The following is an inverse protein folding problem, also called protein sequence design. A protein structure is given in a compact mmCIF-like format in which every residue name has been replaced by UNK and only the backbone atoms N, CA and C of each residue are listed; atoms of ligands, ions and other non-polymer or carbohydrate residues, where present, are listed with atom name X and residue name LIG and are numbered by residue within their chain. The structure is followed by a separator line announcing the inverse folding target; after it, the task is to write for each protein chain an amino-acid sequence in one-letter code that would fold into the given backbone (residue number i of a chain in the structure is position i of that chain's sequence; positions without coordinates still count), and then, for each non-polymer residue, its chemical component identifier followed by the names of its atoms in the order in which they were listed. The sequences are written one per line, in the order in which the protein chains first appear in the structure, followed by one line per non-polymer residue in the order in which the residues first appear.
data_IF_823313983649
#
_entry.id   IF_823313983649
#
_cell.length_a   1.000
_cell.length_b   1.000
_cell.length_c   1.000
_cell.angle_alpha   90.00
_cell.angle_beta   90.00
_cell.angle_gamma   90.00
#
_symmetry.space_group_name_H-M   'P 1'
#
loop_
_entity.id
_entity.type
_entity.pdbx_description
1 polymer ?
#
# COMPACT_ATOMS: atom_id res chain seq x y z
N UNK A 1 2.10 -20.19 27.71
CA UNK A 1 1.18 -19.35 27.47
C UNK A 1 1.71 -17.76 27.78
N UNK A 2 2.21 -17.14 26.34
CA UNK A 2 2.20 -15.85 26.33
C UNK A 2 1.17 -14.77 27.21
N UNK A 3 1.48 -13.45 27.88
CA UNK A 3 -0.13 -13.01 28.05
C UNK A 3 0.20 -12.37 27.02
N UNK A 4 -1.00 -11.72 26.35
CA UNK A 4 -1.31 -10.94 26.22
C UNK A 4 -0.89 -9.66 25.54
N UNK A 5 -0.17 -9.06 24.80
CA UNK A 5 0.20 -7.97 24.52
C UNK A 5 -0.22 -6.58 25.34
N UNK A 6 0.88 -5.96 25.66
CA UNK A 6 -0.33 -4.76 26.30
C UNK A 6 -0.46 -3.54 25.48
N UNK A 7 -1.10 -2.87 25.80
CA UNK A 7 -1.67 -1.46 24.90
C UNK A 7 -0.35 -0.64 25.10
N UNK A 8 0.71 -0.64 25.83
CA UNK A 8 2.37 0.06 25.64
C UNK A 8 2.84 -1.08 24.98
N UNK A 9 2.79 -2.21 24.97
CA UNK A 9 3.96 -3.40 23.89
C UNK A 9 3.33 -2.98 22.70
N UNK A 10 1.74 -3.00 22.09
CA UNK A 10 1.83 -2.33 20.68
C UNK A 10 2.05 -0.99 20.72
N UNK A 11 2.11 0.28 20.87
CA UNK A 11 2.45 1.43 20.94
C UNK A 11 3.85 1.58 20.80
N UNK A 12 4.72 0.68 21.49
CA UNK A 12 6.41 0.40 21.45
C UNK A 12 6.45 0.08 20.04
N UNK A 13 6.28 -1.27 19.50
CA UNK A 13 6.16 -1.66 18.23
C UNK A 13 6.09 -0.91 17.26
N UNK A 14 4.47 0.15 16.97
CA UNK A 14 4.71 0.89 16.33
C UNK A 14 5.21 2.03 16.20
N UNK A 15 6.18 2.55 17.60
CA UNK A 15 6.86 3.85 17.09
C UNK A 15 8.20 3.17 16.81
N UNK A 16 8.69 2.18 16.84
CA UNK A 16 10.01 1.27 16.84
C UNK A 16 9.36 1.03 14.95
N UNK A 17 8.63 0.55 14.37
CA UNK A 17 8.63 0.28 13.54
C UNK A 17 8.65 2.03 12.37
N UNK A 18 8.30 3.51 13.16
CA UNK A 18 8.24 4.81 12.60
C UNK A 18 9.37 5.22 12.08
N UNK A 19 10.50 4.89 13.14
CA UNK A 19 11.79 6.07 13.39
C UNK A 19 13.03 4.71 12.91
N UNK A 20 13.27 3.93 12.59
CA UNK A 20 14.82 3.58 11.97
C UNK A 20 14.61 3.35 10.48
N UNK A 21 13.95 3.87 9.74
CA UNK A 21 13.89 3.94 8.37
C UNK A 21 14.14 5.47 7.71
N UNK A 22 14.21 6.46 8.14
CA UNK A 22 14.10 7.50 8.01
C UNK A 22 15.47 8.82 8.01
N UNK A 23 15.70 8.91 7.24
CA UNK A 23 16.77 9.93 7.02
C UNK A 23 16.70 11.17 7.30
N UNK A 24 15.08 11.33 7.20
CA UNK A 24 14.80 13.16 7.42
C UNK A 24 13.36 12.87 8.18
N UNK A 25 12.93 13.97 8.90
CA UNK A 25 11.77 14.01 9.61
C UNK A 25 10.78 14.24 8.46
N UNK A 26 9.68 13.76 8.60
CA UNK A 26 8.07 13.58 7.64
C UNK A 26 7.63 14.81 7.74
N UNK A 27 7.47 15.88 6.69
CA UNK A 27 7.54 16.62 6.15
C UNK A 27 5.49 17.34 7.20
N UNK A 28 4.61 16.19 6.86
CA UNK A 28 3.97 15.84 7.98
C UNK A 28 3.53 16.31 8.91
N UNK A 29 4.50 15.54 9.68
CA UNK A 29 4.47 15.57 11.31
C UNK A 29 5.10 16.53 11.94
N UNK A 30 5.98 17.54 11.36
CA UNK A 30 6.77 18.29 10.99
C UNK A 30 5.89 19.62 11.46
N UNK A 31 4.67 19.57 10.38
CA UNK A 31 3.22 20.53 10.72
C UNK A 31 2.66 19.97 11.38
N UNK A 32 2.38 19.01 11.71
CA UNK A 32 1.50 18.90 12.86
C UNK A 32 2.10 19.42 14.57
N UNK A 33 3.45 18.97 14.37
CA UNK A 33 4.11 19.42 15.46
C UNK A 33 4.25 21.10 15.17
N UNK A 34 3.38 21.94 14.91
CA UNK A 34 3.47 23.36 14.25
C UNK A 34 4.88 24.34 13.81
N UNK A 35 5.80 23.13 13.19
CA UNK A 35 6.82 23.37 12.44
C UNK A 35 6.76 23.43 11.20
N UNK A 36 7.14 24.64 10.20
CA UNK A 36 6.63 24.59 8.81
C UNK A 36 8.48 23.93 8.50
N UNK A 37 8.39 23.02 7.88
CA UNK A 37 9.99 22.88 7.45
C UNK A 37 9.83 22.25 5.82
N UNK A 38 10.10 23.81 5.06
CA UNK A 38 9.98 23.89 3.44
C UNK A 38 10.96 23.40 2.79
N UNK A 39 12.22 23.05 3.76
CA UNK A 39 13.52 22.47 3.43
C UNK A 39 13.28 21.17 2.71
N UNK A 40 12.05 20.45 3.65
CA UNK A 40 11.91 18.83 3.40
C UNK A 40 11.07 19.07 1.89
N UNK A 41 10.95 19.76 1.36
CA UNK A 41 9.62 19.62 -0.11
C UNK A 41 10.29 20.92 -0.91
N UNK A 42 10.64 21.24 -0.62
CA UNK A 42 11.59 22.45 -1.99
C UNK A 42 13.11 22.60 -1.41
N UNK A 43 13.76 22.67 -3.03
CA UNK A 43 13.42 22.03 -3.85
C UNK A 43 12.69 21.49 -3.84
N UNK A 44 11.82 20.66 -4.87
CA UNK A 44 11.44 19.46 -5.45
C UNK A 44 12.54 18.59 -5.95
N UNK A 45 12.78 17.54 -5.14
CA UNK A 45 13.98 16.39 -5.63
C UNK A 45 13.61 16.24 -6.94
N UNK A 46 15.08 16.12 -7.53
CA UNK A 46 15.06 15.78 -9.24
C UNK A 46 14.60 14.18 -9.24
N UNK A 47 13.89 13.62 -10.30
CA UNK A 47 13.75 12.49 -10.95
C UNK A 47 14.77 11.93 -10.79
N UNK A 48 15.36 10.68 -10.70
CA UNK A 48 16.34 9.97 -11.51
C UNK A 48 16.14 9.69 -12.97
N UNK A 49 16.90 10.04 -13.55
CA UNK A 49 16.40 9.78 -15.35
C UNK A 49 16.51 7.79 -15.28
N UNK A 50 17.39 6.84 -14.51
CA UNK A 50 16.93 5.88 -15.08
C UNK A 50 15.44 5.87 -14.60
N UNK A 51 15.30 5.17 -13.35
CA UNK A 51 13.55 5.43 -12.47
C UNK A 51 12.58 5.60 -13.51
N UNK A 52 12.96 7.66 -14.52
CA UNK A 52 12.19 8.25 -15.06
C UNK A 52 11.88 7.33 -16.51
N UNK A 53 12.85 6.58 -17.16
CA UNK A 53 12.68 5.73 -17.79
C UNK A 53 12.07 4.62 -18.21
N UNK A 54 12.79 3.59 -16.81
CA UNK A 54 12.10 2.52 -16.41
C UNK A 54 10.41 2.40 -15.97
N UNK A 55 9.99 3.81 -15.75
CA UNK A 55 8.33 3.77 -15.19
C UNK A 55 7.75 4.39 -16.39
N UNK A 56 8.14 4.97 -17.48
CA UNK A 56 7.26 5.92 -18.56
C UNK A 56 6.32 4.51 -19.46
N UNK A 57 6.93 3.35 -20.02
CA UNK A 57 5.98 2.70 -20.65
C UNK A 57 4.86 1.86 -19.73
N UNK A 58 4.96 2.25 -18.20
CA UNK A 58 4.31 1.77 -17.50
C UNK A 58 2.84 2.40 -17.42
N UNK A 59 3.50 4.25 -16.93
CA UNK A 59 2.36 5.26 -17.00
C UNK A 59 2.04 5.59 -18.31
N UNK A 60 2.52 5.62 -19.03
CA UNK A 60 1.58 5.40 -20.81
C UNK A 60 0.44 4.28 -20.86
N UNK A 61 1.20 3.10 -20.63
CA UNK A 61 -0.26 2.48 -20.55
C UNK A 61 -1.34 2.65 -19.31
N UNK A 62 -1.24 3.30 -18.13
CA UNK A 62 -2.19 3.53 -17.53
C UNK A 62 -2.57 4.84 -18.00
N UNK A 63 -1.86 5.79 -18.51
CA UNK A 63 -3.17 7.05 -18.86
C UNK A 63 -3.63 6.78 -20.41
N UNK A 64 -3.35 5.57 -21.44
CA UNK A 64 -4.36 4.84 -21.92
C UNK A 64 -5.26 3.96 -21.52
N UNK A 65 -5.03 3.13 -20.31
CA UNK A 65 -6.19 2.76 -19.55
C UNK A 65 -6.95 3.86 -19.06
N UNK A 66 -6.55 4.96 -18.62
CA UNK A 66 -7.85 6.08 -18.24
C UNK A 66 -8.45 6.59 -18.83
N UNK A 67 -8.04 7.00 -20.46
CA UNK A 67 -8.86 7.32 -21.14
C UNK A 67 -10.25 6.26 -21.33
N UNK A 68 -10.30 5.54 -21.36
CA UNK A 68 -11.25 4.40 -21.30
C UNK A 68 -12.26 4.28 -20.07
N UNK A 69 -11.84 4.75 -18.82
CA UNK A 69 -12.63 4.82 -17.89
C UNK A 69 -13.97 5.81 -18.41
N UNK A 70 -15.30 5.01 -18.06
CA UNK A 70 -16.24 5.71 -17.74
C UNK A 70 -16.89 5.63 -16.23
N UNK A 71 -16.08 6.71 -15.80
CA UNK A 71 -16.33 7.14 -13.97
C UNK A 71 -17.98 7.04 -13.92
N UNK A 72 -18.43 7.73 -14.49
CA UNK A 72 -20.00 8.13 -14.55
C UNK A 72 -20.67 6.51 -14.49
N UNK A 73 -20.28 5.96 -15.48
CA UNK A 73 -20.86 4.07 -15.58
C UNK A 73 -20.53 3.81 -14.16
N UNK A 74 -19.05 3.70 -13.56
CA UNK A 74 -18.84 3.23 -12.13
C UNK A 74 -19.85 3.62 -10.70
N UNK A 75 -19.73 5.37 -10.57
CA UNK A 75 -20.46 5.42 -9.82
C UNK A 75 -21.90 5.46 -10.16
N UNK A 76 -22.52 5.41 -11.19
CA UNK A 76 -23.90 4.82 -11.04
C UNK A 76 -24.37 3.18 -10.72
N UNK A 77 -23.14 2.45 -11.07
CA UNK A 77 -23.55 1.08 -10.50
C UNK A 77 -22.91 0.88 -9.56
N UNK A 78 -21.94 1.48 -8.77
CA UNK A 78 -21.53 1.31 -7.65
C UNK A 78 -20.58 -0.09 -7.88
N UNK A 79 -20.19 -0.17 -9.35
CA UNK A 79 -19.27 -1.02 -9.30
C UNK A 79 -18.24 -1.00 -10.54
N UNK A 80 -17.05 -1.62 -10.15
CA UNK A 80 -15.91 -1.76 -10.95
C UNK A 80 -15.76 -2.61 -11.97
N UNK A 81 -16.01 -2.43 -13.47
CA UNK A 81 -16.31 -3.35 -14.47
C UNK A 81 -14.99 -4.46 -14.49
N UNK A 82 -15.08 -5.51 -14.32
CA UNK A 82 -13.98 -7.16 -14.20
C UNK A 82 -13.06 -6.99 -15.70
N UNK A 83 -13.67 -6.41 -16.61
CA UNK A 83 -12.29 -6.05 -17.66
C UNK A 83 -11.76 -5.02 -17.66
N UNK A 84 -12.08 -3.85 -16.97
CA UNK A 84 -11.06 -3.11 -16.36
C UNK A 84 -10.21 -3.08 -14.85
N UNK A 85 -10.44 -4.21 -14.20
CA UNK A 85 -9.46 -4.62 -13.32
C UNK A 85 -9.02 -5.93 -14.02
N UNK A 86 -8.85 -6.32 -14.87
CA UNK A 86 -8.20 -6.91 -16.05
C UNK A 86 -7.03 -6.58 -15.90
N UNK A 87 -7.75 -5.69 -17.17
CA UNK A 87 -6.75 -4.88 -17.80
C UNK A 87 -5.30 -4.12 -16.47
N UNK A 88 -5.83 -3.47 -15.47
CA UNK A 88 -4.92 -3.26 -14.48
C UNK A 88 -3.94 -4.20 -13.97
N UNK A 89 -4.29 -5.79 -13.99
CA UNK A 89 -3.33 -6.89 -13.37
C UNK A 89 -2.76 -7.12 -14.38
N UNK A 90 -2.96 -7.13 -15.51
CA UNK A 90 -2.19 -7.24 -17.30
C UNK A 90 -0.93 -6.59 -17.08
N UNK A 91 -1.29 -4.94 -16.97
CA UNK A 91 -0.56 -4.14 -16.73
C UNK A 91 0.99 -4.12 -15.40
N UNK A 92 0.54 -4.77 -14.74
CA UNK A 92 1.15 -5.16 -13.39
C UNK A 92 0.81 -3.80 -12.51
N UNK A 93 -0.43 -3.26 -12.67
CA UNK A 93 -0.71 -2.23 -12.03
C UNK A 93 -0.99 -2.32 -10.34
N UNK A 94 -1.04 -3.17 -9.92
CA UNK A 94 -1.45 -4.08 -8.96
C UNK A 94 0.05 -4.45 -7.75
N UNK A 95 1.38 -4.38 -8.28
CA UNK A 95 2.28 -4.88 -8.40
C UNK A 95 3.82 -3.54 -8.56
N UNK A 96 3.32 -1.90 -8.57
CA UNK A 96 3.66 -1.03 -8.61
C UNK A 96 5.22 -1.19 -8.13
N UNK A 97 5.43 -1.38 -6.87
CA UNK A 97 6.41 -0.99 -6.04
C UNK A 97 6.85 -2.60 -5.26
N UNK A 98 6.06 -3.74 -5.73
CA UNK A 98 6.72 -5.09 -5.67
C UNK A 98 7.86 -5.47 -6.19
N UNK A 99 8.91 -5.82 -5.43
CA UNK A 99 10.20 -5.67 -6.41
C UNK A 99 10.56 -7.11 -7.87
N UNK A 100 10.95 -6.42 -8.74
CA UNK A 100 10.88 -7.31 -9.66
C UNK A 100 11.16 -8.79 -9.53
N UNK A 101 12.02 -8.92 -8.66
CA UNK A 101 12.54 -10.70 -8.18
C UNK A 101 11.52 -11.00 -8.21
N UNK A 102 10.17 -10.50 -7.83
CA UNK A 102 8.76 -11.37 -7.26
C UNK A 102 8.07 -11.12 -8.35
N UNK A 103 8.15 -10.68 -9.31
CA UNK A 103 7.24 -10.14 -10.38
C UNK A 103 7.04 -9.05 -10.67
N UNK A 104 6.76 -8.10 -9.76
CA UNK A 104 6.22 -6.60 -9.95
C UNK A 104 7.04 -5.97 -10.59
N UNK A 105 7.03 -4.53 -10.36
CA UNK A 105 7.76 -3.78 -11.55
C UNK A 105 8.40 -2.92 -10.65
N UNK A 106 8.72 -3.28 -9.82
CA UNK A 106 9.79 -2.36 -8.85
C UNK A 106 10.01 -1.17 -9.16
N UNK A 107 9.07 -0.52 -9.22
CA UNK A 107 9.46 1.31 -9.33
C UNK A 107 9.31 1.74 -7.80
N UNK A 108 9.52 3.19 -8.26
CA UNK A 108 9.77 3.63 -6.64
C UNK A 108 8.23 4.29 -6.22
N UNK A 109 8.67 4.71 -5.31
CA UNK A 109 7.34 5.14 -4.39
C UNK A 109 6.72 7.16 -5.06
N UNK A 110 7.96 7.62 -5.52
CA UNK A 110 7.62 9.03 -6.89
C UNK A 110 6.75 8.44 -7.71
N UNK A 111 7.18 7.58 -8.23
CA UNK A 111 6.49 6.37 -9.81
C UNK A 111 4.89 6.66 -8.90
N UNK A 112 4.87 5.54 -8.11
CA UNK A 112 3.80 4.96 -7.85
C UNK A 112 2.80 5.92 -7.53
N UNK A 113 3.13 7.43 -6.42
CA UNK A 113 2.31 8.53 -5.99
C UNK A 113 2.07 9.47 -7.51
N UNK A 114 2.91 9.28 -8.67
CA UNK A 114 2.16 9.84 -9.96
C UNK A 114 1.33 8.79 -10.69
N UNK A 115 1.20 7.66 -10.51
CA UNK A 115 0.04 6.68 -10.81
C UNK A 115 -1.11 6.99 -10.20
N UNK A 116 -1.02 6.84 -9.13
CA UNK A 116 -2.30 7.30 -8.41
C UNK A 116 -2.91 8.49 -8.65
N UNK A 117 -2.15 9.54 -8.81
CA UNK A 117 -2.33 10.78 -9.15
C UNK A 117 -3.16 10.66 -10.51
N UNK A 118 -2.34 10.12 -11.52
CA UNK A 118 -3.28 10.13 -12.49
C UNK A 118 -4.39 9.39 -12.78
N UNK A 119 -4.56 8.37 -11.87
CA UNK A 119 -6.10 7.62 -11.45
C UNK A 119 -6.77 8.58 -10.44
N UNK A 120 -6.55 9.05 -9.89
CA UNK A 120 -7.52 10.13 -8.98
C UNK A 120 -7.76 11.25 -10.02
N UNK A 121 -7.09 12.04 -10.77
CA UNK A 121 -7.86 12.74 -11.78
C UNK A 121 -8.78 12.11 -12.37
N UNK A 122 -9.28 10.94 -12.75
CA UNK A 122 -9.94 10.43 -13.74
C UNK A 122 -11.27 10.03 -12.48
N UNK A 123 -10.74 8.78 -11.69
CA UNK A 123 -11.28 7.86 -11.03
C UNK A 123 -11.44 7.46 -9.74
N UNK A 124 -11.84 7.71 -8.49
CA UNK A 124 -12.12 7.35 -6.95
C UNK A 124 -12.12 6.21 -7.01
N UNK A 125 -12.93 5.31 -7.61
CA UNK A 125 -13.06 4.31 -6.80
C UNK A 125 -11.80 3.32 -7.57
N UNK A 126 -11.36 3.50 -8.31
CA UNK A 126 -10.06 2.62 -8.98
C UNK A 126 -9.16 3.20 -8.27
N UNK A 127 -8.72 4.08 -7.85
CA UNK A 127 -7.57 4.69 -6.73
C UNK A 127 -7.94 4.02 -5.64
N UNK A 128 -9.36 4.08 -4.95
CA UNK A 128 -9.07 3.50 -3.65
C UNK A 128 -8.69 1.84 -3.94
N UNK A 129 -9.11 1.51 -5.10
CA UNK A 129 -8.60 -0.17 -5.15
C UNK A 129 -7.45 -0.49 -5.29
N UNK A 130 -6.90 0.62 -6.19
CA UNK A 130 -4.97 0.15 -6.02
C UNK A 130 -4.59 0.78 -5.05
N UNK A 131 -4.81 1.72 -4.33
CA UNK A 131 -3.96 2.39 -3.30
C UNK A 131 -4.47 1.74 -1.92
N UNK A 132 -5.29 1.00 -1.75
CA UNK A 132 -5.99 0.24 -0.46
C UNK A 132 -4.96 -0.87 -0.57
N UNK A 133 -4.82 -1.45 -1.83
CA UNK A 133 -4.49 -2.98 -1.95
C UNK A 133 -3.11 -2.98 -1.45
N UNK A 134 -2.19 -2.14 -2.35
CA UNK A 134 -0.41 -1.52 -2.22
C UNK A 134 -0.11 -1.22 -0.74
N UNK A 135 -0.71 0.35 -0.76
CA UNK A 135 -0.06 0.83 0.96
C UNK A 135 -0.56 0.76 2.41
N UNK A 136 -1.90 0.11 2.61
CA UNK A 136 -2.25 -0.53 3.45
C UNK A 136 -2.70 -1.46 3.58
N UNK A 137 -2.50 -2.51 2.57
CA UNK A 137 -3.11 -3.85 2.20
C UNK A 137 -1.75 -4.62 2.57
N UNK A 138 -1.31 -6.15 1.83
CA UNK A 138 -0.30 -6.61 2.75
C UNK A 138 1.11 -6.54 2.07
N UNK A 139 1.42 -5.75 0.87
CA UNK A 139 2.31 -5.60 0.08
C UNK A 139 3.29 -4.75 0.84
N UNK A 140 3.20 -3.31 1.80
CA UNK A 140 3.58 -2.68 2.29
C UNK A 140 4.02 -3.43 4.07
N UNK A 141 3.61 -3.87 4.37
CA UNK A 141 3.96 -4.47 6.02
C UNK A 141 4.79 -5.96 5.39
N UNK A 142 4.36 -6.70 4.21
CA UNK A 142 5.34 -7.85 3.80
C UNK A 142 6.37 -7.62 3.53
N UNK A 143 6.76 -6.12 3.27
CA UNK A 143 8.14 -5.38 2.49
C UNK A 143 8.74 -5.34 3.67
N UNK A 144 8.22 -4.75 4.95
CA UNK A 144 9.26 -4.19 6.00
C UNK A 144 9.08 -5.39 7.15
N UNK A 145 8.13 -6.11 7.26
CA UNK A 145 8.37 -6.88 8.64
C UNK A 145 7.96 -8.73 7.89
N UNK A 146 7.99 -8.83 6.44
CA UNK A 146 7.88 -10.71 6.31
C UNK A 146 8.96 -11.11 6.09
N UNK A 147 9.32 -12.39 6.76
CA UNK A 147 10.10 -13.22 6.61
C UNK A 147 10.21 -13.91 4.72
N UNK A 148 11.62 -14.24 4.66
CA UNK A 148 11.95 -14.66 2.99
C UNK A 148 10.59 -15.96 2.63
N UNK A 149 10.51 -16.39 3.32
CA UNK A 149 9.21 -17.44 3.20
C UNK A 149 7.66 -17.05 2.49
N UNK A 150 7.65 -15.78 3.71
CA UNK A 150 6.72 -15.03 3.16
C UNK A 150 6.58 -14.28 1.93
N UNK A 151 7.20 -13.43 2.15
CA UNK A 151 7.63 -12.98 0.12
C UNK A 151 7.95 -13.36 -0.44
N UNK A 152 8.37 -14.77 -0.30
CA UNK A 152 8.59 -16.02 -1.66
C UNK A 152 6.78 -16.12 -1.92
N UNK A 153 5.98 -16.36 -0.87
CA UNK A 153 4.45 -16.99 -1.25
C UNK A 153 4.27 -16.11 -1.29
N UNK A 154 3.74 -14.48 -0.91
CA UNK A 154 2.91 -13.94 -1.13
C UNK A 154 2.88 -12.73 -2.51
N UNK A 155 4.34 -12.37 -2.44
CA UNK A 155 4.58 -11.16 -3.52
C UNK A 155 4.18 -11.29 -4.70
N UNK A 156 4.45 -13.15 -5.12
CA UNK A 156 3.92 -13.12 -6.65
C UNK A 156 2.67 -13.45 -7.21
N UNK A 157 2.05 -13.31 -5.82
CA UNK A 157 0.74 -13.62 -6.36
C UNK A 157 -0.20 -12.07 -6.02
N UNK A 158 0.44 -11.26 -5.36
CA UNK A 158 0.13 -9.74 -5.36
C UNK A 158 0.70 -8.91 -6.66
N UNK A 159 1.86 -9.16 -6.94
CA UNK A 159 2.39 -9.03 -8.25
C UNK A 159 1.40 -9.12 -9.66
N UNK A 160 0.96 -10.37 -9.64
CA UNK A 160 -0.29 -10.90 -10.40
C UNK A 160 -1.70 -10.36 -10.29
N UNK A 161 -1.93 -9.52 -9.15
CA UNK A 161 -3.48 -8.97 -9.17
C UNK A 161 -4.14 -9.48 -8.53
N UNK A 162 -3.32 -10.44 -7.30
CA UNK A 162 -3.97 -10.63 -6.43
C UNK A 162 -4.52 -9.24 -5.10
N UNK A 163 -5.75 -9.21 -5.17
CA UNK A 163 -6.66 -7.56 -4.19
C UNK A 163 -6.41 -8.00 -2.87
N UNK A 164 -5.69 -7.29 -1.88
CA UNK A 164 -5.42 -7.27 -0.16
C UNK A 164 -6.51 -6.33 0.07
N UNK A 165 -6.89 -6.64 1.33
CA UNK A 165 -7.36 -5.74 1.85
C UNK A 165 -7.05 -5.55 3.27
N UNK A 166 -7.83 -4.17 4.14
CA UNK A 166 -7.01 -4.11 5.46
C UNK A 166 -8.64 -4.02 6.37
N UNK A 167 -8.50 -4.62 7.43
CA UNK A 167 -9.42 -4.81 8.61
C UNK A 167 -8.92 -4.55 9.50
N UNK A 168 -8.92 -3.17 10.10
CA UNK A 168 -8.19 -3.17 10.86
C UNK A 168 -9.20 -3.09 12.29
N UNK A 169 -10.60 -1.55 11.92
CA UNK A 169 -11.61 -1.29 12.62
C UNK A 169 -12.01 -2.52 13.44
N UNK A 170 -12.65 -2.77 14.59
CA UNK A 170 -13.38 -3.25 15.56
C UNK A 170 -14.62 -2.32 15.73
N UNK A 171 -15.97 -3.22 16.55
CA UNK A 171 -16.49 -2.42 16.68
C UNK A 171 -16.19 -1.37 18.11
N UNK A 172 -15.39 -2.08 19.01
CA UNK A 172 -15.43 -0.92 19.99
C UNK A 172 -13.77 -0.17 19.38
N UNK A 173 -12.84 -0.77 18.67
CA UNK A 173 -11.65 0.11 18.58
C UNK A 173 -11.37 0.35 17.00
N UNK A 174 -11.72 1.64 17.01
CA UNK A 174 -11.45 2.41 15.73
C UNK A 174 -10.41 3.87 15.61
N UNK A 175 -10.34 4.90 15.99
CA UNK A 175 -9.18 5.46 16.20
C UNK A 175 -8.09 5.23 17.11
N UNK A 176 -8.21 4.39 18.29
CA UNK A 176 -7.31 4.11 18.95
C UNK A 176 -6.71 2.43 18.79
N UNK A 177 -5.77 1.79 17.30
CA UNK A 177 -5.80 0.48 17.62
C UNK A 177 -5.20 -0.01 18.24
N UNK A 178 -4.49 0.60 19.50
CA UNK A 178 -3.53 -0.05 20.09
C UNK A 178 -4.58 -1.19 21.53
N UNK A 179 -5.67 -0.45 21.74
CA UNK A 179 -6.92 -0.80 22.39
C UNK A 179 -7.79 -2.10 21.65
N UNK A 180 -7.29 -2.94 20.20
CA UNK A 180 -8.10 -3.66 20.03
C UNK A 180 -7.94 -5.05 20.48
N UNK A 181 -9.44 -5.93 20.46
CA UNK A 181 -9.31 -6.75 21.36
C UNK A 181 -9.61 -8.25 20.57
N UNK A 182 -9.21 -8.38 18.87
CA UNK A 182 -8.64 -9.48 18.63
C UNK A 182 -7.71 -9.63 18.62
N UNK A 183 -7.69 -11.11 18.96
CA UNK A 183 -6.26 -12.17 19.36
C UNK A 183 -6.00 -13.51 18.16
N UNK A 184 -5.06 -13.68 17.97
CA UNK A 184 -4.39 -14.83 17.16
C UNK A 184 -4.16 -15.46 18.15
N UNK A 185 -4.68 -17.08 18.16
CA UNK A 185 -4.54 -18.11 19.15
C UNK A 185 -3.85 -19.28 18.05
N UNK A 186 -2.74 -20.02 18.43
CA UNK A 186 -2.57 -20.77 17.59
C UNK A 186 -3.00 -22.07 17.61
N UNK A 187 -3.65 -23.13 16.05
CA UNK A 187 -4.55 -23.92 16.77
C UNK A 187 -3.37 -25.40 17.24
N UNK A 188 -4.34 -26.13 17.39
CA UNK A 188 -3.77 -27.53 18.43
C UNK A 188 -2.29 -28.27 17.34
N UNK A 189 -2.79 -28.03 16.30
CA UNK A 189 -2.00 -28.67 15.21
C UNK A 189 -0.93 -28.00 15.48
N UNK A 190 -0.69 -26.26 15.45
CA UNK A 190 0.15 -25.31 14.89
C UNK A 190 0.21 -24.90 13.55
N UNK A 191 -0.53 -25.30 12.62
CA UNK A 191 -0.70 -25.39 11.40
C UNK A 191 -1.20 -24.11 10.85
N UNK A 192 -2.16 -23.23 11.92
CA UNK A 192 -3.08 -22.13 11.53
C UNK A 192 -3.33 -21.10 12.69
N UNK A 193 -3.51 -20.06 12.27
CA UNK A 193 -4.10 -18.88 13.39
C UNK A 193 -5.28 -18.79 13.58
N UNK A 194 -6.45 -18.93 14.74
CA UNK A 194 -7.52 -18.63 15.53
C UNK A 194 -7.89 -17.24 15.56
N UNK A 195 -8.68 -16.72 15.03
CA UNK A 195 -8.80 -15.16 15.08
C UNK A 195 -10.39 -15.35 16.14
#
# INVERSE_FOLDING_TARGET
MRPPASEQDARDVAEEARETEWAHPSFVREMFLGRFRLDLIHPHPSDDPAETARAAPFLAKLHAFMEKVDSEEIDRTGEIPEPLVQELRDMGAFGIKIPAEYGGLGLSQLTYTRAMQLVTSKDGSLVALLSASQSIGLPQPLKLFGNDAQKQKYFPRLARGAISAFALTEVDAGSDPANMATTATPSADGSHFIL
#
